data_IF_705230891697
#
_entry.id   IF_705230891697
#
_cell.length_a   1.000
_cell.length_b   1.000
_cell.length_c   1.000
_cell.angle_alpha   90.00
_cell.angle_beta   90.00
_cell.angle_gamma   90.00
#
_symmetry.space_group_name_H-M   'P 1'
#
loop_
_entity.id
_entity.type
_entity.pdbx_description
1 polymer ?
#
# COMPACT_ATOMS: atom_id res chain seq x y z
N UNK A 1 -8.20 -1.50 27.72
CA UNK A 1 -7.62 -0.53 26.23
C UNK A 1 -8.77 0.20 25.87
N UNK A 2 -8.23 1.11 25.27
CA UNK A 2 -8.88 2.12 24.04
C UNK A 2 -8.65 1.74 22.44
N UNK A 3 -9.83 1.75 22.09
CA UNK A 3 -9.36 1.49 20.51
C UNK A 3 -10.41 2.43 19.20
N UNK A 4 -10.22 2.00 18.20
CA UNK A 4 -10.99 2.47 17.19
C UNK A 4 -12.36 1.69 16.71
N UNK A 5 -13.13 1.35 17.22
CA UNK A 5 -14.27 0.51 16.66
C UNK A 5 -15.43 0.72 15.37
N UNK A 6 -15.27 -0.48 14.89
CA UNK A 6 -16.57 -0.66 13.79
C UNK A 6 -17.42 -1.43 14.63
N UNK A 7 -18.69 -0.92 14.68
CA UNK A 7 -19.78 -1.33 15.19
C UNK A 7 -20.30 -2.24 14.53
N UNK A 8 -20.70 -2.29 12.48
CA UNK A 8 -20.99 -2.67 11.68
C UNK A 8 -20.39 -2.44 10.56
N UNK A 9 -20.68 -2.87 9.55
CA UNK A 9 -20.91 -2.23 8.09
C UNK A 9 -21.57 -1.35 8.07
N UNK A 10 -21.00 0.09 7.26
CA UNK A 10 -21.73 1.35 7.42
C UNK A 10 -20.87 2.38 6.53
N UNK A 11 -21.35 3.68 7.37
CA UNK A 11 -20.38 5.28 6.85
C UNK A 11 -19.76 5.01 8.13
N UNK A 12 -18.76 6.21 7.78
CA UNK A 12 -18.27 6.84 9.29
C UNK A 12 -18.90 7.34 10.38
N UNK A 13 -20.24 6.88 10.43
CA UNK A 13 -20.84 6.92 11.66
C UNK A 13 -20.89 5.77 12.50
N UNK A 14 -20.82 4.49 11.78
CA UNK A 14 -20.34 3.04 12.56
C UNK A 14 -18.73 2.72 13.39
N UNK A 15 -18.41 4.47 13.42
CA UNK A 15 -16.95 4.33 13.86
C UNK A 15 -17.05 5.34 15.49
N UNK A 16 -16.51 4.82 16.37
CA UNK A 16 -16.34 5.12 17.37
C UNK A 16 -15.01 4.83 17.97
N UNK A 17 -14.20 5.04 19.19
CA UNK A 17 -13.17 5.08 20.13
C UNK A 17 -14.00 4.93 21.45
N UNK A 18 -13.38 4.16 21.70
CA UNK A 18 -14.04 3.50 22.97
C UNK A 18 -13.29 2.40 24.12
N UNK A 19 -13.56 1.69 25.30
CA UNK A 19 -13.25 0.94 25.93
C UNK A 19 -13.38 -1.01 24.93
N UNK A 20 -12.40 -1.19 24.74
CA UNK A 20 -12.29 -2.70 24.49
C UNK A 20 -10.96 -2.93 25.43
N UNK A 21 -11.45 -5.23 25.46
CA UNK A 21 -10.83 -5.23 26.95
C UNK A 21 -9.34 -5.59 26.30
N UNK A 22 -8.18 -5.43 27.16
CA UNK A 22 -7.04 -5.59 26.79
C UNK A 22 -6.46 -6.86 26.36
N UNK A 23 -5.38 -7.08 25.40
CA UNK A 23 -5.50 -9.04 25.09
C UNK A 23 -4.66 -9.02 26.08
N UNK A 24 -4.84 -10.76 26.70
CA UNK A 24 -3.62 -11.23 27.39
C UNK A 24 -2.77 -12.18 26.11
N UNK A 25 -1.91 -12.20 26.23
CA UNK A 25 -0.36 -12.83 25.97
C UNK A 25 -0.82 -14.43 25.86
N UNK A 26 -0.96 -14.91 24.39
CA UNK A 26 -1.15 -16.15 24.55
C UNK A 26 0.40 -17.15 24.52
N UNK A 27 0.73 -18.37 24.58
CA UNK A 27 1.85 -18.64 24.73
C UNK A 27 2.19 -18.34 23.52
N UNK A 28 1.63 -18.33 22.28
CA UNK A 28 3.20 -18.16 20.97
C UNK A 28 3.12 -16.95 21.02
N UNK A 29 2.81 -15.60 21.27
CA UNK A 29 2.32 -13.96 20.88
C UNK A 29 2.80 -13.47 21.56
N UNK A 30 3.27 -12.34 21.48
CA UNK A 30 3.97 -11.24 22.15
C UNK A 30 2.63 -10.29 22.08
N UNK A 31 2.76 -9.82 23.25
CA UNK A 31 1.88 -8.10 23.78
C UNK A 31 2.40 -7.36 22.69
N UNK A 32 1.94 -6.40 22.36
CA UNK A 32 2.65 -5.00 21.52
C UNK A 32 1.74 -4.08 22.62
N UNK A 33 2.19 -3.03 22.64
CA UNK A 33 1.60 -1.72 22.93
C UNK A 33 2.24 -0.91 21.69
N UNK A 34 0.91 -0.49 20.88
CA UNK A 34 0.84 0.38 19.48
C UNK A 34 1.56 1.70 19.81
N UNK A 35 2.29 1.42 19.01
CA UNK A 35 3.21 2.91 18.62
C UNK A 35 3.00 3.92 17.02
N UNK A 36 2.50 2.95 16.04
CA UNK A 36 1.80 3.39 15.19
C UNK A 36 0.94 2.35 14.45
N UNK A 37 0.16 2.88 13.83
CA UNK A 37 -1.01 2.34 12.52
C UNK A 37 -1.08 3.17 11.59
N UNK A 38 -1.54 2.73 10.30
CA UNK A 38 -1.43 3.16 9.17
C UNK A 38 -2.80 2.56 8.00
N UNK A 39 -3.07 3.80 7.95
CA UNK A 39 -4.74 3.57 6.48
C UNK A 39 -3.87 2.92 5.66
N UNK A 40 -4.89 2.45 4.83
CA UNK A 40 -4.50 1.97 3.57
C UNK A 40 -6.32 2.43 2.52
N UNK A 41 -6.12 2.12 1.21
CA UNK A 41 -6.73 2.62 0.69
C UNK A 41 -7.87 1.73 0.72
N UNK A 42 -7.91 0.08 0.98
CA UNK A 42 -9.29 -0.63 1.37
C UNK A 42 -9.76 -0.60 2.85
N UNK A 43 -9.29 0.28 3.65
CA UNK A 43 -9.91 0.28 4.68
C UNK A 43 -11.17 1.05 4.76
N UNK A 44 -11.48 1.86 3.72
CA UNK A 44 -12.89 2.70 3.34
C UNK A 44 -14.12 1.45 3.07
N UNK A 45 -13.30 0.42 2.21
CA UNK A 45 -14.36 -0.23 1.86
C UNK A 45 -14.76 -1.77 2.62
N UNK A 46 -13.09 -1.90 3.52
CA UNK A 46 -13.94 -2.79 5.07
C UNK A 46 -14.68 -2.41 5.44
N UNK A 47 -14.94 -0.83 6.24
CA UNK A 47 -15.63 -0.39 6.95
C UNK A 47 -17.73 -0.34 6.09
N UNK A 48 -17.38 -0.20 4.47
CA UNK A 48 -18.71 -0.08 4.00
C UNK A 48 -19.10 -2.16 3.92
N UNK A 49 -17.99 -2.62 4.01
CA UNK A 49 -18.18 -3.82 3.81
C UNK A 49 -18.04 -4.62 2.16
N UNK A 50 -17.10 -5.62 1.96
CA UNK A 50 -16.79 -6.39 1.26
C UNK A 50 -17.56 -7.57 1.03
N UNK A 51 -18.36 -8.00 -0.61
CA UNK A 51 -19.16 -8.77 -0.49
C UNK A 51 -18.24 -10.04 -0.34
N UNK A 52 -18.71 -11.21 0.55
CA UNK A 52 -17.98 -12.71 0.79
C UNK A 52 -16.78 -12.31 1.64
N UNK A 53 -16.75 -11.35 2.22
CA UNK A 53 -15.37 -11.02 3.69
C UNK A 53 -16.17 -11.44 4.93
N UNK A 54 -15.50 -11.82 5.67
CA UNK A 54 -16.36 -11.88 7.23
C UNK A 54 -15.62 -11.07 8.23
N UNK A 55 -16.10 -9.88 8.52
CA UNK A 55 -15.58 -9.00 8.87
C UNK A 55 -15.92 -9.21 10.94
N UNK A 56 -15.05 -9.80 11.80
CA UNK A 56 -15.48 -10.05 12.73
C UNK A 56 -15.71 -8.60 13.59
N UNK A 57 -16.83 -8.39 14.19
CA UNK A 57 -17.94 -7.19 14.92
C UNK A 57 -17.98 -7.54 16.59
N UNK A 58 -17.38 -6.76 17.06
CA UNK A 58 -16.82 -4.47 17.21
C UNK A 58 -15.38 -5.01 16.53
N UNK A 59 -15.32 -4.43 15.04
CA UNK A 59 -13.72 -4.16 14.73
C UNK A 59 -13.01 -3.63 14.71
N UNK A 60 -11.82 -3.63 15.21
CA UNK A 60 -10.17 -2.92 15.51
C UNK A 60 -9.79 -2.51 13.70
N UNK A 61 -9.68 -1.66 13.08
CA UNK A 61 -9.42 -1.25 11.77
C UNK A 61 -8.07 -1.33 12.04
N UNK A 62 -7.25 -0.67 10.78
CA UNK A 62 -5.93 -0.48 10.63
C UNK A 62 -4.95 -2.12 10.32
N UNK A 63 -4.50 -2.37 9.69
CA UNK A 63 -3.20 -3.69 9.17
C UNK A 63 -2.19 -3.30 9.49
N UNK A 64 -1.55 -1.89 9.29
CA UNK A 64 -0.39 -1.90 9.38
C UNK A 64 0.35 -1.26 10.14
N UNK A 65 1.12 -2.03 11.23
CA UNK A 65 1.15 -1.71 13.00
C UNK A 65 2.77 -1.48 12.89
N UNK A 66 3.15 -1.19 13.92
CA UNK A 66 4.49 -1.11 14.26
C UNK A 66 4.03 -0.51 15.95
N UNK A 67 5.30 -1.36 16.97
CA UNK A 67 5.08 -1.23 18.30
C UNK A 67 6.07 -1.64 19.07
N UNK A 68 5.78 -1.78 20.08
CA UNK A 68 6.83 -2.44 21.04
C UNK A 68 6.56 -3.57 22.29
N UNK A 69 7.62 -4.51 21.92
CA UNK A 69 7.14 -5.67 22.58
C UNK A 69 6.98 -5.39 24.51
N UNK A 70 5.96 -5.26 25.14
CA UNK A 70 5.81 -5.53 26.63
C UNK A 70 5.51 -6.80 27.41
N UNK A 71 5.18 -8.04 26.40
CA UNK A 71 5.28 -9.22 27.20
C UNK A 71 5.23 -10.51 26.19
N UNK A 72 5.72 -11.37 26.94
CA UNK A 72 6.23 -12.29 25.32
C UNK A 72 5.67 -14.00 26.14
N UNK A 73 4.90 -14.52 25.49
CA UNK A 73 4.57 -16.22 25.75
C UNK A 73 5.16 -17.05 25.80
N UNK A 74 4.82 -17.88 27.21
CA UNK A 74 6.00 -18.94 27.18
C UNK A 74 6.46 -19.48 26.25
N UNK A 75 5.82 -19.94 25.04
CA UNK A 75 6.61 -20.73 23.80
C UNK A 75 7.67 -20.26 22.95
N UNK A 76 7.29 -18.80 22.90
CA UNK A 76 8.05 -18.13 22.26
C UNK A 76 10.00 -18.15 22.38
N UNK A 77 10.84 -18.81 21.41
CA UNK A 77 12.01 -19.24 21.51
C UNK A 77 12.73 -18.03 21.88
N UNK A 78 13.43 -18.58 23.42
CA UNK A 78 13.94 -17.29 24.49
C UNK A 78 15.15 -16.64 23.66
N UNK A 79 14.92 -15.33 23.66
CA UNK A 79 16.18 -14.63 23.01
C UNK A 79 15.45 -13.72 21.43
N UNK A 80 13.90 -14.46 20.96
CA UNK A 80 13.90 -14.12 19.78
C UNK A 80 13.00 -12.63 19.58
N UNK A 81 12.65 -12.13 21.12
CA UNK A 81 12.20 -11.30 21.17
C UNK A 81 11.77 -10.80 22.91
N UNK A 82 11.83 -10.01 23.35
CA UNK A 82 11.83 -9.03 24.79
C UNK A 82 11.20 -7.88 25.03
N UNK A 83 10.96 -7.89 26.05
CA UNK A 83 9.84 -6.17 26.59
C UNK A 83 11.33 -5.33 26.12
N UNK A 84 10.45 -4.06 25.22
CA UNK A 84 11.27 -3.05 24.73
C UNK A 84 11.36 -3.30 23.29
N UNK A 85 11.82 -4.32 22.62
CA UNK A 85 12.00 -4.27 21.11
C UNK A 85 10.85 -4.13 20.14
N UNK A 86 11.51 -3.03 19.68
CA UNK A 86 11.04 -2.42 18.08
C UNK A 86 10.36 -3.30 17.35
N UNK A 87 8.90 -3.22 16.84
CA UNK A 87 8.52 -4.49 16.19
C UNK A 87 7.84 -3.52 15.34
N UNK A 88 7.21 -4.42 13.90
CA UNK A 88 6.34 -4.33 12.79
C UNK A 88 5.96 -5.56 12.40
N UNK A 89 4.30 -5.56 12.66
CA UNK A 89 3.51 -6.96 12.00
C UNK A 89 3.30 -6.93 11.00
N UNK A 90 3.29 -8.19 10.31
CA UNK A 90 2.70 -8.96 8.95
C UNK A 90 1.38 -8.98 9.03
N UNK A 91 0.53 -8.04 8.34
CA UNK A 91 -0.82 -8.11 8.21
C UNK A 91 -1.00 -9.19 7.61
N UNK A 92 -0.13 -9.46 6.44
CA UNK A 92 -1.20 -11.04 6.07
C UNK A 92 -0.61 -12.07 6.60
N UNK A 93 -1.80 -12.91 7.16
CA UNK A 93 -1.22 -13.63 8.20
C UNK A 93 -1.84 -15.47 7.37
N UNK A 94 -0.94 -16.38 6.35
CA UNK A 94 -1.85 -17.39 6.03
C UNK A 94 -2.08 -18.05 6.48
N UNK A 95 -3.82 -18.42 5.82
CA UNK A 95 -4.22 -19.24 6.66
C UNK A 95 -5.08 -19.36 7.75
N UNK A 96 -4.74 -17.94 8.43
CA UNK A 96 -5.54 -16.91 9.54
C UNK A 96 -6.16 -15.79 9.16
N UNK A 97 -5.70 -15.04 8.15
CA UNK A 97 -6.49 -13.33 8.01
C UNK A 97 -5.65 -12.49 7.53
N UNK A 98 -5.98 -11.67 7.71
CA UNK A 98 -5.38 -9.94 7.18
C UNK A 98 -5.73 -9.27 8.44
N UNK A 99 -4.95 -8.77 9.37
CA UNK A 99 -5.15 -7.71 9.72
C UNK A 99 -5.90 -6.34 9.72
N UNK A 100 -6.52 -5.81 10.37
CA UNK A 100 -7.34 -5.22 9.78
C UNK A 100 -8.61 -5.30 8.94
N UNK A 101 -8.81 -6.21 8.77
CA UNK A 101 -10.04 -6.91 7.15
C UNK A 101 -10.73 -8.13 8.14
N UNK A 102 -10.26 -9.20 8.33
CA UNK A 102 -10.78 -10.36 8.84
C UNK A 102 -9.95 -11.19 9.97
N UNK A 103 -9.04 -9.98 10.69
CA UNK A 103 -8.54 -9.62 12.08
C UNK A 103 -8.55 -8.79 12.09
N UNK A 104 -8.67 -8.64 13.63
CA UNK A 104 -8.59 -7.10 14.50
C UNK A 104 -7.19 -6.18 14.24
N UNK A 105 -7.69 -5.04 13.87
CA UNK A 105 -5.82 -4.26 13.46
C UNK A 105 -5.24 -3.38 14.83
N UNK A 106 -4.69 -2.99 14.49
CA UNK A 106 -3.53 -1.80 15.36
C UNK A 106 -4.56 -0.89 15.81
N UNK A 107 -5.23 0.05 15.10
CA UNK A 107 -5.92 0.94 15.72
C UNK A 107 -6.11 1.02 17.28
N UNK A 108 -5.65 1.09 17.98
CA UNK A 108 -5.91 0.29 20.04
C UNK A 108 -4.66 0.94 20.17
N UNK A 109 -4.45 0.69 21.71
CA UNK A 109 -3.22 0.83 22.44
C UNK A 109 -2.42 -0.53 22.33
N UNK A 110 -3.13 -1.53 23.05
CA UNK A 110 -2.33 -2.74 22.89
C UNK A 110 -2.95 -4.23 21.62
N UNK A 111 -1.73 -4.72 21.41
CA UNK A 111 -2.22 -6.09 20.52
C UNK A 111 -1.43 -7.42 20.99
N UNK A 112 -2.24 -8.54 20.84
CA UNK A 112 -1.61 -9.57 21.37
C UNK A 112 -1.82 -9.93 19.32
N UNK A 113 0.22 -10.69 19.09
CA UNK A 113 0.45 -10.96 17.80
C UNK A 113 1.19 -11.97 18.03
N UNK A 114 0.86 -13.76 17.39
CA UNK A 114 1.99 -14.32 17.25
C UNK A 114 2.91 -14.12 16.64
N UNK A 115 4.22 -14.89 17.77
CA UNK A 115 5.41 -13.94 17.28
C UNK A 115 6.33 -14.21 16.38
N UNK A 116 5.60 -15.33 15.20
CA UNK A 116 6.39 -15.84 14.00
C UNK A 116 5.82 -14.44 13.10
N UNK A 117 4.94 -13.42 13.31
CA UNK A 117 4.67 -12.55 12.28
C UNK A 117 4.53 -11.30 12.28
N UNK A 118 5.96 -10.87 13.45
CA UNK A 118 6.97 -10.20 14.32
C UNK A 118 8.08 -10.28 13.37
N UNK A 119 8.27 -8.66 12.52
CA UNK A 119 9.69 -8.45 12.54
C UNK A 119 10.37 -7.11 13.17
N UNK A 120 11.84 -7.49 13.81
CA UNK A 120 11.87 -6.58 14.02
C UNK A 120 12.49 -5.28 13.52
N UNK A 121 12.46 -3.46 13.77
CA UNK A 121 12.49 -2.47 13.31
C UNK A 121 14.20 -2.19 13.67
N UNK A 122 14.73 -2.28 12.73
CA UNK A 122 15.82 -2.00 12.39
C UNK A 122 16.12 -0.07 13.15
N UNK A 123 16.97 -0.12 13.77
CA UNK A 123 17.57 1.38 14.27
C UNK A 123 17.89 2.28 13.44
N UNK A 124 17.52 3.52 13.79
CA UNK A 124 17.21 4.60 13.00
C UNK A 124 15.72 4.70 11.95
N UNK A 125 14.98 3.29 11.88
CA UNK A 125 13.64 3.46 11.25
C UNK A 125 12.71 4.19 12.24
N UNK A 126 11.78 5.17 12.11
CA UNK A 126 10.88 5.32 12.62
C UNK A 126 9.40 4.43 13.00
N UNK A 127 8.69 4.40 14.12
CA UNK A 127 7.76 3.57 14.01
C UNK A 127 6.72 4.15 12.98
N UNK A 128 6.43 5.21 12.53
CA UNK A 128 5.58 5.75 11.46
C UNK A 128 6.14 5.29 10.14
N UNK A 129 7.31 5.40 10.01
CA UNK A 129 8.08 4.77 8.42
C UNK A 129 7.66 3.24 8.70
N UNK A 130 8.09 2.08 9.75
CA UNK A 130 7.40 1.17 9.56
C UNK A 130 6.38 1.21 9.29
N UNK A 131 5.10 1.55 10.18
CA UNK A 131 3.82 1.12 9.72
C UNK A 131 3.04 1.42 8.53
N UNK A 132 4.09 2.69 7.62
CA UNK A 132 4.18 2.76 6.52
C UNK A 132 4.06 2.09 5.47
N UNK A 133 4.65 0.93 5.41
CA UNK A 133 5.81 -0.12 4.94
C UNK A 133 4.57 -1.09 4.35
N UNK A 134 4.03 -2.16 5.34
CA UNK A 134 3.50 -3.49 5.11
C UNK A 134 2.43 -3.27 3.79
N UNK A 135 1.93 -3.02 3.82
CA UNK A 135 0.87 -3.08 2.89
C UNK A 135 1.09 -2.31 1.57
N UNK A 136 1.19 -1.11 1.32
CA UNK A 136 1.59 -0.21 0.45
C UNK A 136 2.71 -0.31 -0.21
N UNK A 137 3.68 -0.12 0.82
CA UNK A 137 5.63 -0.73 0.04
C UNK A 137 5.16 -2.02 -0.25
N UNK A 138 5.19 -3.03 0.54
CA UNK A 138 5.73 -4.36 0.48
C UNK A 138 4.97 -4.84 -1.15
N UNK A 139 3.64 -4.20 -1.31
CA UNK A 139 2.68 -4.35 -2.65
C UNK A 139 3.31 -3.70 -3.21
N UNK A 140 4.13 -2.58 -3.42
CA UNK A 140 4.69 -1.84 -4.58
C UNK A 140 6.01 -2.89 -4.68
N UNK A 141 6.66 -3.13 -3.96
CA UNK A 141 8.30 -3.81 -3.38
C UNK A 141 8.11 -5.19 -4.63
N UNK A 142 7.21 -6.00 -3.81
CA UNK A 142 6.94 -6.90 -4.73
C UNK A 142 6.10 -6.94 -6.11
N UNK A 143 5.35 -6.04 -6.47
CA UNK A 143 5.12 -5.73 -7.92
C UNK A 143 5.81 -5.43 -8.97
N UNK A 144 7.02 -4.24 -8.49
CA UNK A 144 7.71 -3.88 -9.29
C UNK A 144 8.92 -5.02 -9.34
N UNK A 145 9.67 -4.93 -8.25
CA UNK A 145 10.88 -5.64 -8.59
C UNK A 145 10.91 -6.93 -8.73
N UNK A 146 9.13 -8.11 -8.12
CA UNK A 146 9.76 -9.32 -7.88
C UNK A 146 8.79 -10.14 -9.04
N UNK A 147 8.00 -9.25 -9.78
CA UNK A 147 6.67 -9.50 -10.39
C UNK A 147 7.00 -8.96 -12.04
N UNK A 148 7.06 -8.26 -11.76
CA UNK A 148 7.26 -6.88 -12.81
C UNK A 148 9.07 -6.84 -13.43
N UNK A 149 9.67 -6.90 -12.23
CA UNK A 149 11.05 -7.21 -12.88
C UNK A 149 11.50 -5.82 -13.55
N UNK A 150 11.16 -4.77 -13.05
CA UNK A 150 11.50 -3.45 -13.58
C UNK A 150 12.89 -3.32 -13.80
N UNK A 151 13.31 -2.57 -14.90
CA UNK A 151 14.92 -2.69 -14.97
C UNK A 151 15.30 -1.13 -15.38
N UNK A 152 16.36 -0.60 -15.01
CA UNK A 152 17.30 0.39 -16.14
C UNK A 152 16.87 0.75 -17.17
N UNK A 153 16.41 1.88 -17.48
CA UNK A 153 15.54 2.11 -19.19
C UNK A 153 15.01 1.96 -19.57
N UNK A 154 13.67 1.44 -18.72
CA UNK A 154 12.42 1.21 -18.88
C UNK A 154 11.59 2.38 -18.83
N UNK A 155 10.67 2.18 -19.67
CA UNK A 155 9.54 3.98 -19.34
C UNK A 155 8.24 3.02 -18.53
N UNK A 156 8.53 3.46 -17.42
CA UNK A 156 7.19 3.24 -16.39
C UNK A 156 6.01 4.65 -16.12
N UNK A 157 4.89 3.90 -16.58
CA UNK A 157 4.04 4.70 -16.06
C UNK A 157 3.14 4.09 -15.16
N UNK A 158 3.14 5.11 -14.12
CA UNK A 158 2.30 5.03 -12.63
C UNK A 158 0.98 5.65 -12.72
N UNK A 159 -0.17 4.49 -13.13
CA UNK A 159 -1.86 5.33 -12.55
C UNK A 159 -1.77 5.39 -11.24
N UNK A 160 -2.94 6.25 -10.65
CA UNK A 160 -2.50 6.29 -8.84
C UNK A 160 -1.71 6.81 -8.22
N UNK A 161 -0.35 7.18 -8.73
CA UNK A 161 1.00 7.38 -8.72
C UNK A 161 0.49 8.16 -6.86
N UNK A 162 -0.18 8.54 -6.30
CA UNK A 162 -0.37 9.58 -5.36
C UNK A 162 -0.94 8.31 -3.93
N UNK A 163 -1.48 7.46 -4.46
CA UNK A 163 -1.71 6.89 -3.15
C UNK A 163 -0.64 5.75 -2.66
N UNK A 164 -0.37 4.92 -1.50
CA UNK A 164 0.65 4.64 -0.66
C UNK A 164 1.31 3.36 -1.78
N UNK A 165 0.68 2.87 -2.67
CA UNK A 165 1.01 1.77 -3.53
C UNK A 165 2.14 2.60 -4.60
N UNK A 166 1.29 3.52 -5.31
CA UNK A 166 1.80 4.45 -5.97
C UNK A 166 3.25 5.33 -5.54
N UNK A 167 2.46 6.21 -4.81
CA UNK A 167 4.69 6.64 -4.25
C UNK A 167 5.62 5.67 -4.15
N UNK A 168 5.21 4.65 -3.73
CA UNK A 168 6.24 3.34 -3.54
C UNK A 168 6.37 2.79 -4.60
N UNK A 169 5.80 3.01 -5.65
CA UNK A 169 6.48 2.30 -7.43
C UNK A 169 6.57 3.29 -7.46
N UNK A 170 6.37 4.78 -7.82
CA UNK A 170 7.37 5.91 -8.05
C UNK A 170 9.00 5.81 -7.77
N UNK A 171 8.57 5.38 -6.16
CA UNK A 171 10.03 5.65 -5.81
C UNK A 171 11.29 4.27 -6.12
N UNK A 172 10.33 3.35 -5.95
CA UNK A 172 11.07 1.63 -6.39
C UNK A 172 11.45 1.99 -7.92
N UNK A 173 10.51 2.07 -8.67
CA UNK A 173 11.12 2.69 -9.78
C UNK A 173 12.13 3.35 -11.09
N UNK A 174 12.13 4.51 -9.87
CA UNK A 174 13.45 5.56 -9.75
C UNK A 174 14.45 4.54 -9.28
N UNK A 175 14.94 4.05 -8.19
CA UNK A 175 15.75 3.36 -7.57
C UNK A 175 16.45 1.96 -8.79
N UNK A 176 15.06 1.56 -9.64
CA UNK A 176 15.44 0.90 -10.74
C UNK A 176 16.24 1.63 -11.81
N UNK A 177 16.28 2.42 -11.73
CA UNK A 177 16.92 3.27 -12.89
C UNK A 177 16.33 3.23 -14.13
N UNK A 178 14.87 3.33 -13.89
CA UNK A 178 13.85 3.38 -14.68
C UNK A 178 13.29 4.92 -15.07
N UNK A 179 12.70 5.07 -15.84
CA UNK A 179 12.56 6.68 -16.55
C UNK A 179 10.36 6.28 -16.13
N UNK A 180 10.18 7.31 -14.83
CA UNK A 180 9.08 7.07 -14.16
C UNK A 180 8.26 8.60 -14.32
N UNK A 181 6.88 8.15 -15.27
CA UNK A 181 6.04 8.81 -15.45
C UNK A 181 5.17 8.69 -14.51
N UNK A 182 4.52 9.83 -13.89
CA UNK A 182 3.52 9.47 -12.96
C UNK A 182 2.18 10.06 -13.06
N UNK A 183 0.93 9.62 -12.71
CA UNK A 183 -0.39 10.44 -13.10
C UNK A 183 -0.90 10.98 -11.74
N UNK A 184 -1.28 12.06 -11.94
CA UNK A 184 -1.48 13.15 -10.52
C UNK A 184 -3.66 13.39 -11.21
N UNK A 185 -4.16 13.73 -10.29
CA UNK A 185 -5.10 14.84 -10.50
C UNK A 185 -5.44 16.16 -9.95
N UNK A 186 -4.11 16.63 -9.84
CA UNK A 186 -3.64 18.00 -9.76
C UNK A 186 -2.37 18.61 -9.91
N UNK A 187 -2.04 19.63 -10.67
CA UNK A 187 -0.73 20.88 -10.47
C UNK A 187 0.14 20.19 -9.16
N UNK A 188 -0.29 20.63 -8.42
CA UNK A 188 0.22 20.33 -7.19
C UNK A 188 0.82 19.18 -6.86
N UNK A 189 0.08 18.03 -7.08
CA UNK A 189 0.32 16.55 -6.50
C UNK A 189 1.42 16.27 -7.95
N UNK A 190 1.35 16.88 -8.85
CA UNK A 190 2.40 16.32 -9.63
C UNK A 190 3.75 16.91 -9.23
N UNK A 191 3.56 18.11 -8.98
CA UNK A 191 5.15 18.68 -8.53
C UNK A 191 5.19 17.88 -7.17
N UNK A 192 4.73 17.17 -6.15
CA UNK A 192 5.13 16.55 -5.40
C UNK A 192 5.60 14.81 -5.82
N UNK A 193 4.94 14.46 -7.24
CA UNK A 193 5.26 13.37 -7.71
C UNK A 193 6.73 13.73 -8.03
N UNK A 194 7.36 14.79 -8.89
CA UNK A 194 8.40 15.12 -8.93
C UNK A 194 9.74 14.85 -8.03
N UNK A 195 9.66 15.68 -6.43
CA UNK A 195 9.96 15.43 -5.43
C UNK A 195 10.61 13.70 -5.39
N UNK A 196 9.67 12.73 -5.29
CA UNK A 196 10.09 11.66 -4.89
C UNK A 196 9.96 10.71 -5.95
N UNK A 197 10.85 11.52 -7.40
CA UNK A 197 11.29 10.42 -8.51
C UNK A 197 11.04 10.60 -9.75
N UNK A 198 9.71 11.14 -9.71
CA UNK A 198 9.08 10.71 -11.12
C UNK A 198 9.84 11.99 -12.16
N UNK A 199 10.19 11.88 -13.47
CA UNK A 199 10.76 11.94 -14.19
C UNK A 199 10.13 13.10 -15.00
N UNK A 200 9.00 12.61 -15.44
CA UNK A 200 7.57 12.94 -15.85
C UNK A 200 6.54 12.97 -15.00
N UNK A 201 5.47 14.27 -15.05
CA UNK A 201 4.23 13.92 -14.53
C UNK A 201 2.84 14.57 -15.66
N UNK A 202 1.43 13.95 -15.64
CA UNK A 202 0.86 13.93 -15.89
C UNK A 202 -0.13 14.42 -15.46
N UNK A 203 -1.04 15.63 -15.66
CA UNK A 203 -2.11 15.90 -14.74
C UNK A 203 -3.85 15.45 -15.08
N UNK A 204 -3.85 14.51 -14.77
CA UNK A 204 -5.40 13.75 -15.76
C UNK A 204 -6.48 14.61 -15.11
N UNK A 205 -6.29 15.68 -14.79
CA UNK A 205 -7.37 16.44 -14.52
C UNK A 205 -7.61 17.40 -15.97
N UNK A 206 -6.56 18.24 -16.36
CA UNK A 206 -5.78 18.50 -17.71
C UNK A 206 -5.54 18.37 -19.23
N UNK A 207 -5.22 16.32 -18.99
CA UNK A 207 -5.05 15.91 -19.84
C UNK A 207 -5.22 14.49 -20.10
N UNK A 208 -5.69 13.87 -21.31
CA UNK A 208 -5.95 12.45 -21.32
C UNK A 208 -4.51 11.56 -21.15
N UNK A 209 -4.01 11.09 -20.20
CA UNK A 209 -2.68 10.18 -20.07
C UNK A 209 -2.69 9.50 -21.59
N UNK A 210 -3.59 9.01 -22.25
CA UNK A 210 -3.01 8.22 -23.45
C UNK A 210 -2.42 9.30 -24.79
N UNK A 211 -3.04 10.27 -24.61
CA UNK A 211 -2.83 11.61 -25.53
C UNK A 211 -1.24 11.87 -25.15
N UNK A 212 -1.17 12.11 -24.23
CA UNK A 212 0.08 12.93 -23.63
C UNK A 212 1.46 11.51 -23.90
N UNK A 213 0.80 10.68 -23.39
CA UNK A 213 2.25 9.10 -24.04
C UNK A 213 2.31 9.24 -25.49
N UNK A 214 1.07 9.34 -26.30
CA UNK A 214 1.46 9.08 -28.03
C UNK A 214 2.35 10.50 -28.00
N UNK A 215 1.90 11.68 -27.82
CA UNK A 215 2.71 12.69 -28.18
C UNK A 215 4.22 12.94 -28.02
N UNK A 216 4.21 12.65 -26.51
CA UNK A 216 5.69 12.63 -25.64
C UNK A 216 6.77 11.48 -26.09
N UNK A 217 5.98 10.28 -26.24
CA UNK A 217 6.41 9.26 -26.41
C UNK A 217 6.41 8.25 -27.26
N UNK A 218 5.65 8.66 -28.23
CA UNK A 218 4.71 8.32 -29.31
C UNK A 218 4.00 7.35 -29.44
N UNK A 219 2.70 6.83 -30.56
CA UNK A 219 1.88 6.06 -30.25
C UNK A 219 2.67 4.60 -30.08
N UNK A 220 2.55 3.51 -30.01
CA UNK A 220 2.91 2.33 -30.01
C UNK A 220 2.58 1.62 -31.51
N UNK A 221 4.34 0.73 -32.09
CA UNK A 221 3.61 -0.10 -33.49
C UNK A 221 4.24 -1.31 -33.00
N UNK A 222 3.42 -1.98 -33.80
CA UNK A 222 3.55 -3.71 -34.00
C UNK A 222 5.09 -3.81 -34.20
N UNK A 223 5.42 -2.87 -35.02
CA UNK A 223 6.92 -3.14 -35.69
C UNK A 223 7.41 -1.84 -35.59
N UNK A 224 8.33 -1.23 -34.31
CA UNK A 224 8.96 -0.40 -33.92
C UNK A 224 8.68 -0.13 -32.48
N UNK A 225 8.53 1.70 -31.98
CA UNK A 225 9.37 2.41 -31.29
C UNK A 225 8.14 2.63 -30.32
N UNK A 226 7.49 3.67 -29.37
CA UNK A 226 6.44 4.02 -28.67
C UNK A 226 5.95 3.57 -27.97
N UNK A 227 5.67 4.49 -26.86
CA UNK A 227 4.85 4.10 -25.94
C UNK A 227 5.54 4.06 -24.28
N UNK A 228 5.18 3.16 -23.55
CA UNK A 228 6.21 2.92 -21.87
C UNK A 228 6.06 0.96 -22.18
N UNK A 229 7.18 0.86 -21.34
CA UNK A 229 7.84 -0.74 -21.32
C UNK A 229 6.58 -1.06 -20.00
N UNK A 230 6.21 -0.26 -19.07
CA UNK A 230 5.39 -0.86 -17.99
C UNK A 230 4.45 -0.12 -17.15
N UNK A 231 2.90 -0.59 -17.54
CA UNK A 231 1.90 0.27 -17.01
C UNK A 231 1.79 -0.38 -15.45
N UNK A 232 1.76 0.91 -14.29
CA UNK A 232 0.72 0.36 -13.33
C UNK A 232 -0.41 0.27 -13.02
N UNK A 233 -1.24 -0.05 -12.97
CA UNK A 233 -2.50 0.27 -12.55
C UNK A 233 -3.08 -0.88 -12.16
N UNK A 234 -3.56 -0.68 -10.63
CA UNK A 234 -4.50 -1.05 -9.80
C UNK A 234 -5.73 0.10 -9.48
N UNK A 235 -5.56 0.60 -10.90
CA UNK A 235 -7.35 1.47 -10.66
C UNK A 235 -8.16 0.88 -11.20
N UNK A 236 -7.89 0.04 -12.41
CA UNK A 236 -8.90 -0.97 -12.75
C UNK A 236 -10.10 0.16 -13.79
N UNK A 237 -11.18 -0.20 -13.98
CA UNK A 237 -11.99 0.78 -15.00
C UNK A 237 -11.89 0.64 -16.09
N UNK A 238 -12.37 1.98 -16.95
CA UNK A 238 -11.55 2.96 -18.02
C UNK A 238 -10.51 2.72 -18.13
N UNK A 239 -9.57 2.74 -16.84
CA UNK A 239 -7.96 3.18 -17.25
C UNK A 239 -7.31 1.90 -17.94
N UNK A 240 -8.18 0.66 -17.50
CA UNK A 240 -7.84 -0.73 -18.23
C UNK A 240 -7.04 -0.71 -19.68
N UNK A 241 -8.29 -0.86 -20.31
CA UNK A 241 -8.54 -0.22 -21.92
C UNK A 241 -7.38 0.50 -22.57
N UNK A 242 -7.02 1.84 -21.67
CA UNK A 242 -6.25 3.16 -21.82
C UNK A 242 -4.94 1.92 -21.56
N UNK A 243 -4.59 1.46 -20.54
CA UNK A 243 -3.18 1.30 -20.36
C UNK A 243 -2.78 0.18 -21.62
N UNK A 244 -3.82 -0.57 -21.78
CA UNK A 244 -2.94 -0.74 -23.34
C UNK A 244 -2.79 -0.54 -24.50
N UNK A 245 -3.17 0.46 -24.50
CA UNK A 245 -3.35 1.51 -25.76
C UNK A 245 -1.77 1.96 -25.45
N UNK A 246 -1.18 2.21 -24.50
CA UNK A 246 -0.12 3.31 -24.36
C UNK A 246 1.24 2.02 -24.22
N UNK A 247 1.43 0.88 -23.83
CA UNK A 247 2.07 -0.31 -23.79
C UNK A 247 2.69 -0.38 -25.37
N UNK A 248 4.27 -0.54 -25.08
CA UNK A 248 5.36 -0.94 -26.38
C UNK A 248 4.54 -2.27 -26.40
N UNK A 249 5.28 -2.96 -27.91
CA UNK A 249 5.73 -4.00 -28.11
C UNK A 249 6.28 -4.54 -26.63
N UNK A 250 6.13 -6.01 -26.69
CA UNK A 250 6.61 -6.49 -25.33
C UNK A 250 6.42 -5.82 -23.80
N UNK A 251 5.57 -4.38 -23.87
CA UNK A 251 5.36 -4.31 -22.96
C UNK A 251 4.15 -5.23 -21.64
N UNK A 252 4.72 -4.72 -20.24
CA UNK A 252 3.77 -5.40 -19.39
C UNK A 252 3.18 -4.79 -18.58
N UNK A 253 1.71 -4.83 -18.11
CA UNK A 253 0.79 -4.13 -17.16
C UNK A 253 1.27 -5.19 -15.92
N UNK A 254 0.92 -4.10 -14.68
CA UNK A 254 1.67 -4.90 -13.33
C UNK A 254 0.19 -4.60 -12.42
N UNK A 255 -0.77 -5.35 -11.56
CA UNK A 255 -2.08 -5.27 -11.57
C UNK A 255 -2.03 -5.60 -10.13
N UNK A 256 -2.14 -4.77 -8.87
CA UNK A 256 -2.26 -5.65 -7.40
C UNK A 256 -3.86 -4.99 -6.92
N UNK A 257 -4.69 -4.67 -7.73
CA UNK A 257 -6.22 -4.12 -7.27
C UNK A 257 -6.77 -3.38 -8.29
N UNK A 258 -8.04 -3.02 -8.14
CA UNK A 258 -9.16 -2.56 -9.44
C UNK A 258 -9.99 -1.76 -8.21
N UNK A 259 -9.48 -1.00 -7.83
CA UNK A 259 -10.29 0.26 -6.72
C UNK A 259 -10.91 0.80 -7.50
N UNK A 260 -11.50 1.39 -9.12
CA UNK A 260 -12.34 1.74 -9.68
C UNK A 260 -13.68 0.54 -10.47
N UNK A 261 -13.21 -0.54 -10.61
CA UNK A 261 -13.99 -1.48 -11.18
C UNK A 261 -12.81 -2.59 -11.93
N UNK A 262 -13.59 -3.85 -11.46
CA UNK A 262 -12.81 -5.22 -12.11
C UNK A 262 -13.53 -5.92 -13.07
N UNK A 263 -14.37 -5.82 -13.70
CA UNK A 263 -14.76 -6.13 -14.54
C UNK A 263 -14.64 -4.95 -16.12
N UNK A 264 -13.53 -4.78 -16.42
CA UNK A 264 -13.39 -3.88 -17.77
C UNK A 264 -13.89 -4.37 -19.15
N UNK A 265 -14.42 -3.65 -19.99
CA UNK A 265 -14.04 -4.25 -21.42
C UNK A 265 -13.05 -4.20 -21.85
N UNK A 266 -12.51 -5.17 -22.54
CA UNK A 266 -11.34 -5.54 -23.39
C UNK A 266 -11.14 -5.83 -24.20
N UNK A 267 -10.05 -5.07 -25.53
CA UNK A 267 -9.64 -5.44 -26.38
C UNK A 267 -8.56 -6.21 -26.59
N UNK A 268 -8.68 -7.25 -26.60
CA UNK A 268 -7.66 -8.64 -26.98
C UNK A 268 -6.82 -8.48 -28.09
N UNK A 269 -6.91 -7.71 -28.79
CA UNK A 269 -6.29 -7.39 -30.06
C UNK A 269 -4.85 -6.98 -29.58
N UNK A 270 -4.94 -5.65 -28.89
CA UNK A 270 -3.84 -5.46 -27.79
C UNK A 270 -2.73 -6.25 -27.80
N UNK A 271 -3.22 -6.73 -26.41
CA UNK A 271 -2.29 -8.46 -26.12
C UNK A 271 -1.39 -9.15 -27.33
N UNK A 272 -2.09 -9.99 -27.78
CA UNK A 272 -1.95 -10.90 -29.18
C UNK A 272 -0.96 -9.64 -29.83
N UNK A 273 -1.93 -8.74 -30.59
CA UNK A 273 -0.48 -8.27 -31.45
C UNK A 273 0.64 -7.46 -31.08
N UNK A 274 0.30 -7.18 -29.95
CA UNK A 274 1.70 -5.93 -29.45
C UNK A 274 2.21 -7.05 -28.51
N UNK A 275 2.02 -8.22 -28.14
CA UNK A 275 2.68 -9.34 -27.23
C UNK A 275 2.70 -8.76 -25.79
N UNK A 276 1.97 -7.94 -25.52
CA UNK A 276 1.84 -7.42 -23.98
C UNK A 276 1.16 -8.37 -22.88
N UNK A 277 1.97 -8.47 -22.23
CA UNK A 277 1.44 -9.39 -20.65
C UNK A 277 1.05 -8.30 -19.64
N UNK A 278 -0.01 -9.57 -19.46
CA UNK A 278 -0.85 -8.72 -17.64
C UNK A 278 -0.38 -9.68 -17.05
N UNK A 279 0.57 -8.94 -15.51
CA UNK A 279 1.27 -9.62 -14.73
C UNK A 279 0.24 -9.20 -13.30
N UNK A 280 -0.49 -10.49 -12.84
CA UNK A 280 -0.54 -10.03 -11.14
C UNK A 280 0.40 -10.13 -10.39
N UNK A 281 0.00 -9.21 -9.35
CA UNK A 281 0.81 -9.19 -8.09
C UNK A 281 -0.53 -9.07 -6.68
N UNK A 282 -0.06 -9.93 -6.18
CA UNK A 282 -0.69 -9.94 -4.69
C UNK A 282 0.13 -10.63 -3.53
N UNK A 283 -0.19 -9.40 -2.06
CA UNK A 283 0.33 -9.78 -0.98
C UNK A 283 2.00 -9.21 -1.24
N UNK A 284 3.05 -9.59 -0.23
CA UNK A 284 4.20 -9.88 -0.12
C UNK A 284 4.90 -10.91 0.98
N UNK A 285 6.00 -10.83 0.94
CA UNK A 285 6.81 -11.50 2.09
C UNK A 285 7.49 -11.25 2.76
N UNK A 286 7.46 -11.53 4.16
CA UNK A 286 8.63 -11.20 5.31
C UNK A 286 9.54 -10.54 4.41
N UNK A 287 10.58 -11.14 4.18
CA UNK A 287 11.41 -10.27 3.11
C UNK A 287 11.80 -8.99 2.06
N UNK A 288 10.55 -9.64 1.59
CA UNK A 288 10.15 -7.81 1.41
C UNK A 288 10.28 -6.46 2.64
N UNK A 289 9.41 -6.96 3.60
CA UNK A 289 9.20 -5.96 4.47
C UNK A 289 11.03 -5.55 4.84
N UNK A 290 11.39 -7.08 5.18
CA UNK A 290 12.68 -6.55 5.96
C UNK A 290 13.88 -5.33 4.95
N UNK A 291 13.51 -5.81 3.28
CA UNK A 291 14.57 -5.05 3.18
C UNK A 291 13.73 -3.87 2.48
N UNK A 292 12.71 -3.57 3.09
CA UNK A 292 12.17 -2.17 2.72
C UNK A 292 12.61 -1.56 4.02
N UNK A 293 12.36 -2.15 4.96
CA UNK A 293 13.03 -1.53 6.47
C UNK A 293 14.60 -1.21 6.09
N UNK A 294 15.30 -2.30 5.97
CA UNK A 294 16.78 -1.83 5.18
C UNK A 294 16.72 -0.59 4.79
N UNK A 295 16.31 -0.60 3.23
CA UNK A 295 16.30 0.88 2.72
C UNK A 295 15.75 1.95 3.31
N UNK A 296 14.72 2.25 4.53
CA UNK A 296 14.69 3.33 4.77
C UNK A 296 15.65 3.56 5.50
N UNK A 297 16.15 2.53 6.51
CA UNK A 297 17.53 2.20 7.39
C UNK A 297 18.50 3.34 7.15
N UNK A 298 18.77 2.90 5.47
CA UNK A 298 20.54 3.38 4.59
C UNK A 298 19.78 4.65 3.99
N UNK A 299 18.64 4.95 4.41
CA UNK A 299 18.19 6.28 3.52
C UNK A 299 17.93 6.51 2.24
N UNK A 300 18.16 4.95 1.08
CA UNK A 300 17.93 5.05 0.16
C UNK A 300 16.31 4.94 -0.42
N UNK A 301 15.15 5.04 0.61
CA UNK A 301 14.18 5.00 0.65
C UNK A 301 13.52 5.65 1.57
N UNK A 302 12.80 6.54 1.37
CA UNK A 302 11.93 7.42 2.51
C UNK A 302 10.12 6.92 1.86
N UNK A 303 9.39 6.65 2.71
CA UNK A 303 8.23 5.98 2.70
C UNK A 303 7.32 7.44 2.90
N UNK A 304 6.48 8.02 1.61
CA UNK A 304 5.40 9.82 2.09
C UNK A 304 4.93 8.93 2.94
N UNK A 305 4.33 9.86 3.73
CA UNK A 305 3.64 9.91 5.24
C UNK A 305 3.17 11.43 4.75
N UNK A 306 2.09 11.10 4.76
CA UNK A 306 0.58 12.94 4.40
C UNK A 306 0.39 13.45 5.65
N UNK A 307 0.33 12.78 6.58
CA UNK A 307 -0.24 12.97 7.95
C UNK A 307 0.37 11.75 8.74
N UNK A 308 0.90 12.53 10.24
CA UNK A 308 0.60 11.87 11.65
C UNK A 308 0.00 12.65 12.20
N UNK A 309 -0.89 11.54 13.18
CA UNK A 309 -1.71 12.17 13.65
C UNK A 309 -2.68 11.28 14.94
N UNK A 310 -2.56 12.11 16.18
CA UNK A 310 -2.96 11.33 17.41
C UNK A 310 -4.38 10.34 17.02
N UNK A 311 -4.33 8.87 17.64
CA UNK A 311 -5.57 8.65 17.58
C UNK A 311 -6.75 8.94 18.41
N UNK A 312 -7.72 9.40 17.48
CA UNK A 312 -8.76 9.90 18.12
C UNK A 312 -10.24 9.42 17.01
N UNK A 313 -10.86 9.88 17.49
CA UNK A 313 -12.48 9.34 16.24
C UNK A 313 -12.66 10.04 15.43
N UNK A 314 -12.03 11.93 15.95
CA UNK A 314 -12.40 12.57 14.92
C UNK A 314 -11.05 12.28 13.74
N UNK A 315 -9.88 12.26 14.27
CA UNK A 315 -8.84 11.89 13.39
C UNK A 315 -8.95 11.11 12.46
N UNK A 316 -9.37 9.30 13.16
CA UNK A 316 -9.58 8.96 12.50
C UNK A 316 -10.60 8.69 10.77
N UNK A 317 -11.42 9.12 11.62
CA UNK A 317 -12.62 9.90 10.68
C UNK A 317 -12.51 10.78 9.51
N UNK A 318 -11.47 11.36 10.06
CA UNK A 318 -10.90 12.70 8.95
C UNK A 318 -9.83 11.70 7.77
N UNK A 319 -9.19 11.00 8.36
CA UNK A 319 -7.78 10.26 7.16
C UNK A 319 -9.14 9.20 6.87
N UNK A 320 -10.02 8.37 7.13
CA UNK A 320 -10.51 7.68 6.15
C UNK A 320 -11.61 8.95 5.25
N UNK A 321 -12.34 9.49 5.39
CA UNK A 321 -12.75 10.74 4.44
C UNK A 321 -11.96 11.32 3.02
N UNK A 322 -10.18 11.07 4.00
CA UNK A 322 -9.01 12.14 3.38
C UNK A 322 -8.94 11.00 2.06
N UNK A 323 -9.17 9.52 2.67
CA UNK A 323 -8.92 8.53 1.56
C UNK A 323 -9.88 8.18 0.11
N UNK A 324 -11.44 8.35 0.94
CA UNK A 324 -12.56 8.57 0.26
C UNK A 324 -12.58 9.68 -0.81
N UNK A 325 -12.20 11.04 -0.23
CA UNK A 325 -11.86 12.22 -1.17
C UNK A 325 -11.27 12.09 -2.04
N UNK A 326 -9.58 11.00 -2.15
CA UNK A 326 -8.51 11.08 -2.68
C UNK A 326 -7.21 11.95 -2.60
N UNK A 327 -7.54 12.81 -1.37
CA UNK A 327 -7.01 14.19 -0.92
C UNK A 327 -5.79 13.62 -0.27
N UNK A 328 -5.51 12.34 0.27
CA UNK A 328 -4.23 11.96 0.26
C UNK A 328 -2.83 11.47 -0.43
N UNK A 329 -1.95 11.86 -0.23
CA UNK A 329 -0.59 11.31 -1.03
C UNK A 329 0.30 11.14 0.09
N UNK A 330 -0.09 9.53 -0.09
CA UNK A 330 1.21 8.84 0.48
C UNK A 330 0.23 7.76 1.79
N UNK A 331 0.91 8.41 2.96
CA UNK A 331 0.05 7.12 3.79
C UNK A 331 -0.47 8.11 4.52
N UNK A 332 -1.43 7.97 5.54
CA UNK A 332 -2.00 8.25 7.14
C UNK A 332 -1.26 7.81 8.31
N UNK A 333 -0.86 8.04 9.08
CA UNK A 333 -0.53 7.23 10.48
C UNK A 333 -1.48 8.13 11.57
N UNK A 334 -1.31 7.09 12.33
CA UNK A 334 -1.99 7.33 13.63
C UNK A 334 -1.23 6.76 15.12
N UNK A 335 -0.95 7.80 15.86
CA UNK A 335 -0.56 7.36 17.37
C UNK A 335 -1.26 7.22 18.17
N UNK A 336 -1.13 5.66 19.31
CA UNK A 336 -2.10 5.86 20.25
C UNK A 336 -2.05 6.76 21.23
#
# INVERSE_FOLDING_TARGET
>A
MKAILYSAHGGLDQISHGDYPTPTVGPDECLLKVKAVALNGFDPMILKGIPGLKTPFPMIPGGDIAGEVVDVGANVPGGKFRPGDRVQVVPFQPGIGQMGETLRGGACDYIAVDAKFLLQIPEGVSYEQAASLPIAYGTARRMMMVRGQVKEGEKVLVLGATGGVGTGAVQLAKMAGAYVIACASSAEKCEKLKEIGADETIDTSQEDFVAAIHERHGKPRIWGGGGVNVVVNYIGGDTWTKSLKVMCRFGRMLVCGATTGYDPKEDIRYIWSYEQSIVGSNAWTPEDQVALMEMVRDGTLAPVIDRVLPLTEANFKEGLQALIDRKVFGKVVFVP
#
